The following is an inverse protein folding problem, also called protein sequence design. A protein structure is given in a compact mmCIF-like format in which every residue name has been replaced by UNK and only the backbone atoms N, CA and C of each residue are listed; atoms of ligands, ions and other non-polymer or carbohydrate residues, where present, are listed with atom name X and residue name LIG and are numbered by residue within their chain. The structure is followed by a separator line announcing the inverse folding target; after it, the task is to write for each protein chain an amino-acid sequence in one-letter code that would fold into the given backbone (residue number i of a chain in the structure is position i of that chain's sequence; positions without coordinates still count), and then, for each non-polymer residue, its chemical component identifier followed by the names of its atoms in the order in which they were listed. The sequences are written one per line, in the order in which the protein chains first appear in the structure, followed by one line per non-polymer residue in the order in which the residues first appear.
data_IF_177535282841
#
_entry.id   IF_177535282841
#
_cell.length_a   1.000
_cell.length_b   1.000
_cell.length_c   1.000
_cell.angle_alpha   90.00
_cell.angle_beta   90.00
_cell.angle_gamma   90.00
#
_symmetry.space_group_name_H-M   'P 1'
#
loop_
_entity.id
_entity.type
_entity.pdbx_description
1 polymer ?
#
# COMPACT_ATOMS: atom_id res chain seq x y z
N UNK A 1 45.15 7.20 -7.67
CA UNK A 1 44.02 7.72 -8.00
C UNK A 1 42.82 6.73 -7.06
N UNK A 2 42.51 7.51 -6.09
CA UNK A 2 41.78 6.92 -5.09
C UNK A 2 40.45 6.18 -5.57
N UNK A 3 40.62 5.08 -5.67
CA UNK A 3 38.78 4.39 -5.76
C UNK A 3 37.95 4.95 -4.52
N UNK A 4 37.13 6.21 -5.14
CA UNK A 4 36.02 6.08 -4.80
C UNK A 4 35.12 4.75 -4.65
N UNK A 5 35.02 4.65 -3.20
CA UNK A 5 34.04 4.00 -2.55
C UNK A 5 32.52 4.42 -2.62
N UNK A 6 32.30 3.84 -3.70
CA UNK A 6 30.83 4.14 -4.58
C UNK A 6 29.89 3.74 -3.25
N UNK A 7 29.71 4.09 -1.89
CA UNK A 7 28.52 3.79 -0.96
C UNK A 7 26.88 3.83 -2.01
N UNK A 8 26.96 1.96 -2.38
CA UNK A 8 25.63 2.11 -3.08
C UNK A 8 24.42 1.51 -1.68
N UNK A 9 23.77 2.43 -1.80
CA UNK A 9 22.52 2.58 -0.57
C UNK A 9 21.66 1.40 -0.98
N UNK A 10 21.33 0.55 -2.25
CA UNK A 10 20.55 0.06 -2.83
C UNK A 10 20.21 -1.14 -2.01
N UNK A 11 21.60 -2.16 -1.47
CA UNK A 11 21.27 -3.18 -0.72
C UNK A 11 20.66 -2.97 0.68
N UNK A 12 21.26 -1.49 1.43
CA UNK A 12 20.69 -1.56 2.24
C UNK A 12 19.21 -1.09 2.52
N UNK A 13 18.68 -0.12 1.38
CA UNK A 13 17.66 -0.09 1.22
C UNK A 13 16.49 -1.71 1.15
N UNK A 14 16.91 -2.48 0.02
CA UNK A 14 16.61 -3.88 -0.55
C UNK A 14 15.90 -4.64 0.40
N UNK A 15 17.17 -4.37 1.84
CA UNK A 15 17.05 -5.25 3.37
C UNK A 15 15.88 -4.32 4.20
N UNK A 16 15.74 -3.45 4.17
CA UNK A 16 14.66 -2.62 5.10
C UNK A 16 12.98 -2.83 4.29
N UNK A 17 13.04 -2.89 2.83
CA UNK A 17 11.84 -3.50 2.25
C UNK A 17 11.69 -4.90 2.24
N UNK A 18 12.48 -5.66 2.60
CA UNK A 18 12.64 -7.19 3.07
C UNK A 18 11.80 -7.36 4.30
N UNK A 19 12.28 -6.63 5.60
CA UNK A 19 11.95 -6.83 6.93
C UNK A 19 10.36 -6.23 6.41
N UNK A 20 10.53 -5.34 6.30
CA UNK A 20 8.75 -4.66 6.08
C UNK A 20 7.76 -5.51 5.24
N UNK A 21 8.05 -5.95 4.47
CA UNK A 21 7.34 -6.90 3.72
C UNK A 21 6.73 -8.38 4.34
N UNK A 22 8.45 -8.76 5.39
CA UNK A 22 8.63 -9.96 5.60
C UNK A 22 7.66 -10.15 7.02
N UNK A 23 7.12 -8.96 8.02
CA UNK A 23 6.73 -8.44 8.91
C UNK A 23 4.73 -8.45 8.59
N UNK A 24 4.73 -7.83 7.38
CA UNK A 24 3.46 -8.53 6.95
C UNK A 24 3.21 -10.25 6.55
N UNK A 25 3.65 -10.80 6.13
CA UNK A 25 3.73 -12.07 5.56
C UNK A 25 3.60 -12.88 7.38
N UNK A 26 4.25 -12.31 8.01
CA UNK A 26 4.45 -12.92 9.66
C UNK A 26 3.35 -12.94 10.29
N UNK A 27 2.74 -11.80 10.44
CA UNK A 27 1.42 -11.64 10.66
C UNK A 27 0.17 -12.41 10.57
N UNK A 28 0.42 -12.68 8.96
CA UNK A 28 -0.70 -13.68 8.36
C UNK A 28 -0.28 -14.89 9.35
N UNK A 29 0.97 -15.15 9.17
CA UNK A 29 1.46 -16.48 9.17
C UNK A 29 1.25 -17.20 10.85
N UNK A 30 1.70 -16.55 11.93
CA UNK A 30 1.78 -16.32 13.05
C UNK A 30 -0.06 -15.62 13.52
N UNK A 31 -1.16 -15.58 13.18
CA UNK A 31 -2.24 -15.05 13.24
C UNK A 31 -3.36 -16.37 13.68
N UNK A 32 -3.03 -17.06 13.62
CA UNK A 32 -3.57 -18.92 14.58
C UNK A 32 -2.76 -19.42 15.75
N UNK A 33 -1.57 -19.00 15.63
CA UNK A 33 -0.62 -19.06 16.80
C UNK A 33 -0.65 -18.00 18.43
N UNK A 34 -0.69 -16.63 17.50
CA UNK A 34 -0.76 -15.59 18.26
C UNK A 34 -1.54 -14.62 17.79
N UNK A 35 -3.00 -14.85 18.14
CA UNK A 35 -3.73 -14.22 17.67
C UNK A 35 -4.53 -12.68 18.36
N UNK A 36 -3.79 -12.34 19.53
CA UNK A 36 -3.74 -11.16 20.31
C UNK A 36 -2.16 -10.51 20.39
N UNK A 37 -1.35 -11.32 18.94
CA UNK A 37 0.32 -11.09 19.00
C UNK A 37 0.05 -9.42 18.33
N UNK A 38 1.15 -8.88 18.10
CA UNK A 38 1.78 -7.67 17.36
C UNK A 38 2.98 -8.04 16.97
N UNK A 39 3.41 -7.02 15.57
CA UNK A 39 4.79 -7.07 15.24
C UNK A 39 5.25 -5.63 15.66
N UNK A 40 6.14 -5.57 15.96
CA UNK A 40 7.15 -4.34 15.65
C UNK A 40 8.37 -4.23 14.75
N UNK A 41 8.90 -2.91 14.39
CA UNK A 41 9.63 -2.60 13.50
C UNK A 41 10.74 -1.78 14.09
N UNK A 42 12.37 -2.50 14.37
CA UNK A 42 13.48 -1.31 14.46
C UNK A 42 12.94 -1.20 16.17
N UNK A 43 12.40 -2.13 16.69
CA UNK A 43 12.43 -0.97 18.20
C UNK A 43 12.82 -2.67 19.06
N UNK A 44 13.21 -3.82 18.74
CA UNK A 44 13.52 -5.30 19.97
C UNK A 44 14.81 -5.52 18.57
N UNK A 45 14.79 -5.87 17.53
CA UNK A 45 15.22 -6.33 16.55
C UNK A 45 14.49 -5.98 15.16
N UNK A 46 14.92 -6.46 13.64
CA UNK A 46 14.68 -5.85 12.19
C UNK A 46 13.21 -6.09 12.38
N UNK A 47 12.52 -7.41 12.80
CA UNK A 47 11.77 -7.72 13.18
C UNK A 47 11.05 -8.16 14.70
N UNK A 48 10.04 -8.00 14.99
CA UNK A 48 9.75 -8.73 16.48
C UNK A 48 8.54 -9.02 16.86
N UNK A 49 8.10 -10.24 17.23
CA UNK A 49 6.96 -10.55 18.00
C UNK A 49 6.76 -9.98 19.49
N UNK A 50 5.85 -9.70 19.45
CA UNK A 50 4.93 -9.14 20.72
C UNK A 50 3.94 -9.69 21.25
N UNK A 51 3.72 -10.12 22.73
CA UNK A 51 2.60 -10.94 23.37
C UNK A 51 2.19 -9.51 24.51
N UNK A 52 1.29 -8.97 24.59
CA UNK A 52 0.90 -8.23 26.06
C UNK A 52 2.09 -6.86 26.17
N UNK A 53 2.73 -6.46 24.87
CA UNK A 53 3.89 -5.36 25.00
C UNK A 53 5.49 -5.77 25.33
N UNK A 54 5.42 -7.30 25.39
CA UNK A 54 6.86 -8.03 25.55
C UNK A 54 7.36 -8.71 24.63
N UNK A 55 8.16 -8.72 24.02
CA UNK A 55 9.25 -9.16 22.74
C UNK A 55 8.91 -10.47 23.25
N UNK A 56 8.62 -11.71 22.75
CA UNK A 56 8.52 -13.04 22.36
C UNK A 56 9.51 -13.89 21.57
N UNK A 57 9.49 -13.55 20.56
CA UNK A 57 10.74 -14.11 19.49
C UNK A 57 11.14 -12.35 18.62
N UNK A 58 12.75 -12.61 18.37
CA UNK A 58 13.35 -11.63 17.59
C UNK A 58 13.24 -11.94 16.15
N UNK A 59 12.84 -11.64 15.39
CA UNK A 59 13.26 -12.22 14.05
C UNK A 59 14.20 -11.13 13.44
N UNK A 60 15.76 -11.82 12.97
CA UNK A 60 16.58 -11.15 12.51
C UNK A 60 16.77 -11.57 11.13
N UNK A 61 16.52 -10.43 10.16
CA UNK A 61 16.24 -10.50 8.81
C UNK A 61 17.91 -11.07 7.92
N UNK A 62 17.97 -11.08 6.89
CA UNK A 62 19.00 -11.66 6.07
C UNK A 62 18.41 -11.61 4.81
N UNK A 63 18.80 -11.00 3.80
CA UNK A 63 18.07 -10.75 2.42
C UNK A 63 19.86 -11.19 1.64
N UNK A 64 19.36 -11.57 0.91
CA UNK A 64 21.04 -12.27 -0.31
C UNK A 64 20.32 -12.26 -1.63
N UNK A 65 20.67 -11.66 -2.70
CA UNK A 65 20.26 -11.26 -3.79
C UNK A 65 20.65 -13.05 -4.89
N UNK A 66 21.65 -13.69 -4.15
CA UNK A 66 21.96 -15.14 -4.91
C UNK A 66 22.38 -15.95 -3.74
N UNK A 67 21.17 -16.54 -3.97
CA UNK A 67 21.12 -17.47 -2.87
C UNK A 67 22.29 -19.09 -3.52
N UNK A 68 23.18 -18.81 -3.93
CA UNK A 68 23.69 -19.95 -4.35
C UNK A 68 24.85 -19.75 -2.90
N UNK A 69 24.87 -19.21 -2.22
CA UNK A 69 25.60 -19.12 -1.44
C UNK A 69 25.38 -20.22 -0.10
N UNK A 70 25.74 -21.10 0.68
CA UNK A 70 25.60 -21.40 2.02
C UNK A 70 25.75 -20.60 3.27
N UNK A 71 24.84 -20.74 3.75
CA UNK A 71 25.27 -19.88 5.67
C UNK A 71 25.83 -21.18 5.91
N UNK A 72 27.29 -21.02 7.15
CA UNK A 72 28.60 -21.30 7.79
C UNK A 72 28.19 -20.84 8.94
N UNK A 73 29.29 -21.48 9.82
CA UNK A 73 29.80 -21.72 11.21
C UNK A 73 30.62 -20.35 10.95
N UNK A 74 31.31 -19.79 10.11
CA UNK A 74 32.64 -18.96 10.03
C UNK A 74 32.03 -17.58 9.36
N UNK A 75 30.44 -17.66 8.84
CA UNK A 75 29.85 -16.25 8.43
C UNK A 75 30.00 -15.33 8.62
N UNK A 76 30.31 -14.33 8.42
CA UNK A 76 30.03 -13.22 9.15
C UNK A 76 28.62 -12.68 9.47
N UNK A 77 27.82 -12.87 8.48
CA UNK A 77 26.26 -12.21 8.91
C UNK A 77 25.83 -13.22 10.33
N UNK A 78 26.01 -14.41 10.37
CA UNK A 78 25.88 -15.59 11.78
C UNK A 78 26.41 -14.56 12.77
N UNK A 79 28.01 -14.67 12.53
CA UNK A 79 28.35 -13.89 13.64
C UNK A 79 27.88 -12.30 14.54
N UNK A 80 27.45 -11.90 12.91
CA UNK A 80 27.04 -10.28 13.38
C UNK A 80 25.42 -10.12 14.19
N UNK A 81 24.96 -11.02 13.37
CA UNK A 81 23.00 -11.37 14.17
C UNK A 81 23.46 -12.12 15.51
N UNK A 82 24.45 -12.73 16.03
CA UNK A 82 24.58 -13.08 17.58
C UNK A 82 25.21 -12.15 18.41
N UNK A 83 26.13 -11.12 17.50
CA UNK A 83 26.39 -10.09 18.29
C UNK A 83 25.51 -9.28 18.88
N UNK A 84 25.13 -9.20 17.54
CA UNK A 84 22.82 -8.10 17.73
C UNK A 84 22.52 -8.61 19.29
N UNK A 85 22.01 -9.90 18.81
CA UNK A 85 21.34 -10.60 20.29
C UNK A 85 22.15 -10.29 21.50
N UNK A 86 23.41 -10.71 21.83
CA UNK A 86 24.04 -10.09 22.71
C UNK A 86 24.39 -8.87 23.47
N UNK A 87 24.38 -7.90 22.26
CA UNK A 87 24.15 -6.41 22.55
C UNK A 87 22.64 -6.00 23.33
N UNK A 88 21.72 -6.60 22.27
CA UNK A 88 20.08 -6.20 22.85
C UNK A 88 19.95 -6.86 23.99
N UNK A 89 20.03 -8.35 24.50
CA UNK A 89 19.26 -9.05 25.06
C UNK A 89 20.64 -10.04 25.69
N UNK A 90 19.51 -10.12 27.42
CA UNK A 90 20.54 -11.08 27.90
C UNK A 90 20.68 -12.66 27.44
N UNK A 91 22.20 -13.39 27.31
CA UNK A 91 22.51 -14.49 26.97
C UNK A 91 21.95 -15.39 28.24
N UNK A 92 21.86 -15.07 28.86
CA UNK A 92 21.71 -15.85 30.50
C UNK A 92 20.11 -16.24 30.58
N UNK A 93 19.31 -14.88 30.28
CA UNK A 93 18.23 -15.09 30.59
C UNK A 93 17.29 -16.37 29.86
N UNK A 94 16.62 -17.39 30.87
CA UNK A 94 16.01 -18.41 29.90
C UNK A 94 14.71 -18.38 30.09
N UNK A 95 14.40 -17.38 30.16
CA UNK A 95 12.97 -16.55 30.20
C UNK A 95 12.77 -15.56 28.59
N UNK A 96 14.01 -14.98 28.15
CA UNK A 96 13.91 -14.13 27.39
C UNK A 96 13.40 -14.71 25.98
N UNK A 97 13.15 -13.75 24.95
CA UNK A 97 12.51 -14.23 23.68
C UNK A 97 13.43 -15.38 22.91
N UNK A 98 12.47 -15.99 21.91
CA UNK A 98 13.53 -17.06 21.01
C UNK A 98 14.26 -15.72 20.05
N UNK A 99 15.12 -16.17 19.38
CA UNK A 99 16.22 -15.56 18.52
C UNK A 99 16.42 -15.93 17.52
N UNK A 100 15.83 -15.50 16.41
CA UNK A 100 15.31 -16.35 15.26
C UNK A 100 15.93 -15.94 13.99
N UNK A 101 16.90 -16.45 13.57
CA UNK A 101 17.50 -15.98 11.92
C UNK A 101 17.24 -16.43 11.16
N UNK A 102 16.42 -15.11 10.00
CA UNK A 102 15.65 -15.79 9.05
C UNK A 102 16.51 -15.27 7.87
N UNK A 103 16.83 -16.64 6.94
CA UNK A 103 17.79 -16.40 5.79
C UNK A 103 17.26 -16.45 4.42
N UNK A 104 17.69 -16.20 3.52
CA UNK A 104 17.31 -16.49 2.08
C UNK A 104 18.15 -17.29 2.02
N UNK A 105 19.48 -17.34 2.59
CA UNK A 105 20.76 -18.30 1.87
C UNK A 105 20.14 -20.05 2.85
N UNK A 106 21.06 -20.61 2.76
CA UNK A 106 20.39 -22.19 3.24
C UNK A 106 21.56 -22.19 4.02
N UNK A 107 21.45 -22.94 5.21
CA UNK A 107 22.36 -23.56 5.87
C UNK A 107 23.08 -24.69 5.36
N UNK A 108 24.09 -24.69 5.58
CA UNK A 108 25.18 -26.02 5.47
C UNK A 108 24.63 -27.02 6.02
N UNK A 109 24.44 -28.01 5.49
CA UNK A 109 24.45 -29.30 6.13
C UNK A 109 25.55 -29.36 6.94
N UNK A 110 25.41 -29.82 8.35
CA UNK A 110 26.06 -30.08 9.57
C UNK A 110 26.27 -28.83 10.02
N UNK A 111 26.46 -28.06 9.47
CA UNK A 111 26.80 -26.59 10.67
C UNK A 111 25.89 -26.09 12.17
N UNK A 112 25.86 -25.11 12.24
CA UNK A 112 25.23 -24.50 13.48
C UNK A 112 24.12 -24.51 13.21
N UNK A 113 24.05 -23.37 12.07
CA UNK A 113 22.69 -23.06 11.56
C UNK A 113 21.83 -24.29 11.37
N UNK A 114 22.32 -25.19 10.75
CA UNK A 114 21.50 -26.30 10.20
C UNK A 114 21.32 -26.94 11.45
N UNK A 115 21.64 -26.80 12.45
CA UNK A 115 21.41 -28.16 13.81
C UNK A 115 20.82 -27.00 14.98
N UNK A 116 20.10 -25.62 13.92
CA UNK A 116 19.43 -24.90 14.94
C UNK A 116 17.74 -24.42 14.42
N UNK A 117 17.74 -25.44 13.19
CA UNK A 117 16.25 -25.67 12.58
C UNK A 117 15.48 -26.39 13.05
N UNK A 118 14.50 -26.27 12.41
CA UNK A 118 13.26 -26.98 13.38
C UNK A 118 12.83 -27.96 11.63
N UNK A 119 12.62 -29.63 12.18
CA UNK A 119 11.62 -29.83 13.68
C UNK A 119 12.91 -30.58 14.38
N UNK A 120 13.92 -30.71 13.96
CA UNK A 120 14.86 -31.48 14.45
C UNK A 120 16.05 -30.55 15.01
N UNK A 121 15.53 -29.78 16.09
CA UNK A 121 16.36 -28.71 16.69
C UNK A 121 17.54 -29.22 17.47
N UNK A 122 18.62 -29.25 17.29
CA UNK A 122 19.73 -29.57 18.03
C UNK A 122 20.51 -28.73 18.82
N UNK A 123 19.94 -28.05 20.02
CA UNK A 123 20.71 -26.68 20.30
C UNK A 123 22.39 -27.26 20.81
N UNK A 124 22.29 -28.55 21.43
CA UNK A 124 23.87 -29.07 21.88
C UNK A 124 25.42 -29.30 20.62
N UNK A 125 24.78 -29.81 19.54
CA UNK A 125 25.43 -29.75 18.46
C UNK A 125 25.70 -28.33 18.12
N UNK A 126 24.84 -27.71 18.25
CA UNK A 126 24.96 -26.19 17.56
C UNK A 126 26.11 -25.26 18.53
N UNK A 127 25.85 -25.22 19.71
CA UNK A 127 26.87 -24.69 20.55
C UNK A 127 27.97 -25.20 20.53
N UNK A 128 28.59 -26.56 20.16
CA UNK A 128 29.91 -27.15 20.14
C UNK A 128 30.08 -26.60 18.94
N UNK A 129 29.38 -26.48 17.83
CA UNK A 129 29.99 -26.12 16.54
C UNK A 129 30.23 -24.11 16.60
N UNK A 130 29.50 -23.59 17.11
CA UNK A 130 29.72 -22.11 17.31
C UNK A 130 31.17 -22.04 18.27
N UNK A 131 31.41 -22.86 19.61
CA UNK A 131 32.53 -22.83 20.05
C UNK A 131 33.59 -22.86 19.06
N UNK A 132 33.61 -24.55 18.58
CA UNK A 132 34.41 -24.72 17.70
C UNK A 132 34.80 -23.42 16.72
N UNK A 133 33.42 -22.97 16.10
CA UNK A 133 34.11 -21.75 14.72
C UNK A 133 34.66 -20.53 15.85
N UNK A 134 34.07 -20.14 16.42
CA UNK A 134 34.87 -18.86 17.73
C UNK A 134 36.08 -19.26 17.83
N UNK A 135 36.85 -20.29 18.32
CA UNK A 135 37.97 -20.49 18.56
C UNK A 135 38.79 -20.75 17.55
N UNK A 136 38.73 -21.13 16.10
CA UNK A 136 39.53 -21.29 15.02
C UNK A 136 39.38 -20.61 14.59
N UNK A 137 38.16 -19.80 13.75
CA UNK A 137 38.20 -18.57 12.85
C UNK A 137 39.47 -17.57 13.23
N UNK A 138 40.28 -17.27 11.99
CA UNK A 138 41.12 -16.18 12.15
C UNK A 138 40.07 -14.86 11.49
N UNK A 139 38.96 -14.88 11.35
CA UNK A 139 38.35 -13.31 10.52
C UNK A 139 38.73 -12.41 11.92
N UNK A 140 38.92 -11.23 11.51
CA UNK A 140 39.22 -10.24 12.22
C UNK A 140 37.69 -9.38 12.10
N UNK A 141 36.96 -9.26 11.11
CA UNK A 141 35.39 -8.81 11.31
C UNK A 141 34.51 -9.32 11.98
N UNK A 142 34.43 -10.26 12.85
CA UNK A 142 34.02 -11.11 13.55
C UNK A 142 34.67 -11.28 14.70
N UNK A 143 35.84 -11.28 15.04
CA UNK A 143 36.51 -11.89 16.14
C UNK A 143 35.87 -11.07 17.46
N UNK A 144 35.60 -9.58 17.64
CA UNK A 144 34.52 -9.45 18.46
C UNK A 144 33.74 -9.81 19.06
N UNK A 145 32.86 -10.68 18.66
CA UNK A 145 31.79 -11.06 18.49
C UNK A 145 31.82 -12.56 18.96
N UNK A 146 32.57 -13.26 18.75
CA UNK A 146 33.32 -14.21 18.99
C UNK A 146 34.36 -14.53 21.05
N UNK A 147 35.09 -13.00 21.03
CA UNK A 147 35.78 -13.05 22.07
C UNK A 147 34.22 -12.81 22.86
N UNK A 148 33.88 -11.95 22.87
CA UNK A 148 32.21 -11.51 23.70
C UNK A 148 31.60 -13.01 23.89
N UNK A 149 31.14 -13.83 23.00
CA UNK A 149 30.17 -15.15 22.84
C UNK A 149 31.68 -15.88 24.20
N UNK A 150 32.81 -16.43 23.91
CA UNK A 150 33.09 -16.94 24.47
C UNK A 150 33.59 -17.01 25.66
N UNK A 151 33.21 -15.39 26.22
CA UNK A 151 33.15 -14.43 27.77
C UNK A 151 32.21 -15.26 28.17
N UNK A 152 31.28 -15.69 27.80
CA UNK A 152 29.92 -15.91 28.39
C UNK A 152 30.18 -17.40 28.80
N UNK A 153 29.58 -17.30 30.36
CA UNK A 153 29.95 -18.81 30.88
C UNK A 153 29.28 -19.96 30.44
N UNK A 154 29.75 -21.22 30.57
CA UNK A 154 29.13 -22.50 29.83
C UNK A 154 27.50 -22.17 30.03
N UNK A 155 27.19 -21.98 30.94
CA UNK A 155 25.52 -22.30 31.55
C UNK A 155 24.95 -20.89 30.27
N UNK A 156 25.15 -19.31 30.48
CA UNK A 156 25.18 -18.69 29.90
C UNK A 156 24.99 -18.71 28.17
N UNK A 157 26.07 -19.51 27.39
CA UNK A 157 26.26 -19.95 26.55
C UNK A 157 24.98 -21.14 25.84
N UNK A 158 25.33 -22.03 26.72
CA UNK A 158 23.65 -23.17 26.58
C UNK A 158 22.25 -22.62 26.74
N UNK A 159 22.15 -21.47 27.37
CA UNK A 159 21.06 -20.89 27.90
C UNK A 159 20.95 -20.16 26.37
N UNK A 160 21.64 -19.22 26.19
CA UNK A 160 21.51 -18.33 25.01
C UNK A 160 21.40 -19.16 23.35
N UNK A 161 22.22 -20.13 22.88
CA UNK A 161 21.95 -21.00 21.98
C UNK A 161 20.43 -21.96 22.03
N UNK A 162 20.37 -22.69 23.24
CA UNK A 162 19.16 -22.91 23.45
C UNK A 162 18.04 -22.20 22.72
N UNK A 163 17.39 -20.91 23.22
CA UNK A 163 16.92 -19.96 22.36
C UNK A 163 17.06 -19.52 21.16
N UNK A 164 18.25 -20.09 20.66
CA UNK A 164 18.41 -19.50 18.78
C UNK A 164 17.31 -20.65 17.81
N UNK A 165 16.96 -20.02 16.97
CA UNK A 165 16.11 -20.83 15.77
C UNK A 165 16.68 -20.18 14.48
N UNK A 166 16.71 -21.16 13.20
CA UNK A 166 17.10 -20.73 11.86
C UNK A 166 15.97 -21.11 11.32
N UNK A 167 15.73 -19.79 10.37
CA UNK A 167 14.56 -20.75 9.40
C UNK A 167 15.09 -19.84 7.83
N UNK A 168 16.07 -21.18 7.49
CA UNK A 168 16.92 -20.85 6.03
C UNK A 168 15.99 -20.87 4.66
N UNK A 169 16.54 -20.70 3.53
CA UNK A 169 15.95 -20.82 2.03
C UNK A 169 14.28 -20.06 2.19
N UNK A 170 14.41 -19.07 2.81
CA UNK A 170 12.92 -18.54 2.81
C UNK A 170 13.09 -17.71 1.63
N UNK A 171 11.73 -17.01 1.06
CA UNK A 171 11.24 -16.29 0.14
C UNK A 171 12.22 -15.10 -0.53
N UNK A 172 12.63 -14.94 -1.86
CA UNK A 172 13.04 -13.37 -1.67
C UNK A 172 12.18 -12.16 -1.76
N UNK A 173 12.54 -11.32 -1.98
CA UNK A 173 11.89 -10.21 -1.91
C UNK A 173 10.37 -9.96 -3.05
N UNK A 174 11.20 -10.37 -4.05
CA UNK A 174 10.23 -10.71 -5.32
C UNK A 174 8.48 -11.61 -4.85
N UNK A 175 9.20 -12.65 -4.02
CA UNK A 175 7.96 -13.65 -4.12
C UNK A 175 7.18 -13.50 -2.87
N UNK A 176 7.25 -12.44 -1.88
CA UNK A 176 6.75 -12.13 -0.84
C UNK A 176 5.19 -11.41 -0.99
N UNK A 177 5.26 -11.46 -2.23
CA UNK A 177 3.55 -10.59 -2.49
C UNK A 177 2.82 -12.07 -3.26
N UNK A 178 3.16 -12.37 -3.33
CA UNK A 178 2.44 -13.86 -3.71
C UNK A 178 2.44 -14.76 -2.58
N UNK A 179 3.22 -14.82 -1.67
CA UNK A 179 2.94 -15.47 -0.02
C UNK A 179 1.38 -15.38 0.77
N UNK A 180 1.68 -13.56 0.51
CA UNK A 180 0.74 -12.74 1.35
C UNK A 180 -0.84 -13.04 0.27
N UNK A 181 -0.73 -12.99 -0.76
CA UNK A 181 -1.82 -13.32 -1.86
C UNK A 181 -2.53 -14.87 -1.00
N UNK A 182 -1.86 -16.04 -1.23
CA UNK A 182 -1.79 -17.42 -0.72
C UNK A 182 -2.66 -17.17 0.58
N UNK A 183 -2.34 -16.34 1.96
CA UNK A 183 -2.92 -16.52 3.15
C UNK A 183 -4.12 -15.63 3.05
N UNK A 184 -4.59 -14.99 1.82
CA UNK A 184 -5.95 -13.82 1.53
C UNK A 184 -6.18 -14.90 0.71
N UNK A 185 -6.05 -16.29 0.36
CA UNK A 185 -6.44 -16.61 -1.02
C UNK A 185 -8.24 -17.13 -1.26
N UNK A 186 -8.90 -16.83 0.09
CA UNK A 186 -10.16 -17.17 0.49
C UNK A 186 -11.16 -15.48 0.82
N UNK A 187 -10.10 -14.25 0.97
CA UNK A 187 -10.16 -12.95 1.32
C UNK A 187 -10.51 -12.38 -0.25
N UNK A 188 -9.57 -12.68 -0.89
CA UNK A 188 -9.63 -11.50 -2.17
C UNK A 188 -10.67 -11.55 -3.47
N UNK A 189 -10.81 -10.58 -3.38
CA UNK A 189 -11.81 -10.44 -4.43
C UNK A 189 -11.49 -11.39 -5.93
N UNK A 190 -12.65 -12.07 -6.81
CA UNK A 190 -12.34 -12.15 -8.19
C UNK A 190 -11.50 -11.82 -8.95
N UNK A 191 -10.85 -12.27 -10.09
CA UNK A 191 -10.19 -11.78 -11.42
C UNK A 191 -8.79 -10.98 -11.07
N UNK A 192 -8.03 -10.93 -11.71
CA UNK A 192 -6.46 -10.52 -11.42
C UNK A 192 -6.42 -9.54 -11.23
N UNK A 193 -7.35 -7.94 -12.16
CA UNK A 193 -7.45 -6.99 -11.41
C UNK A 193 -7.94 -6.60 -10.38
N UNK A 194 -8.84 -6.94 -9.82
CA UNK A 194 -9.47 -6.47 -8.64
C UNK A 194 -8.19 -6.93 -7.24
N UNK A 195 -8.01 -8.10 -7.55
CA UNK A 195 -6.86 -8.79 -6.41
C UNK A 195 -5.60 -7.78 -6.39
N UNK A 196 -5.23 -7.57 -7.61
CA UNK A 196 -4.14 -5.95 -7.99
C UNK A 196 -4.20 -5.23 -7.12
N UNK A 197 -5.40 -4.31 -6.95
CA UNK A 197 -5.99 -3.30 -6.48
C UNK A 197 -5.94 -3.44 -5.06
N UNK A 198 -6.45 -4.41 -4.34
CA UNK A 198 -6.72 -4.95 -3.52
C UNK A 198 -5.04 -4.85 -2.52
N UNK A 199 -3.98 -6.05 -3.52
CA UNK A 199 -3.55 -5.92 -2.93
C UNK A 199 -2.30 -4.48 -2.80
N UNK A 200 -2.61 -3.70 -3.47
CA UNK A 200 -2.10 -2.87 -3.61
C UNK A 200 -2.07 -1.50 -2.22
N UNK A 201 -3.65 -1.63 -2.09
CA UNK A 201 -4.59 -0.76 -0.84
C UNK A 201 -3.80 -1.40 0.59
N UNK A 202 -3.62 -2.85 0.52
CA UNK A 202 -3.40 -3.36 1.21
C UNK A 202 -1.61 -2.96 1.59
N UNK A 203 -0.73 -3.18 1.05
CA UNK A 203 1.01 -2.53 0.98
C UNK A 203 0.40 -1.29 1.30
N UNK A 204 0.17 -0.89 0.98
CA UNK A 204 0.03 0.93 0.87
C UNK A 204 -0.29 1.53 2.12
N UNK A 205 -1.40 0.65 3.16
CA UNK A 205 -1.52 0.82 4.43
C UNK A 205 -0.60 0.30 5.07
N UNK A 206 0.15 -0.95 4.78
CA UNK A 206 0.97 -1.04 5.78
C UNK A 206 2.43 -0.55 5.41
N UNK A 207 2.31 0.10 4.28
CA UNK A 207 4.03 0.92 4.31
C UNK A 207 3.75 2.35 5.03
N UNK A 208 2.37 2.39 5.36
CA UNK A 208 2.05 4.00 6.13
C UNK A 208 2.31 3.23 7.62
N UNK A 209 1.91 2.14 7.76
CA UNK A 209 2.61 1.62 9.35
C UNK A 209 3.93 1.43 9.63
N UNK A 210 4.12 0.88 8.60
CA UNK A 210 6.23 0.96 8.71
C UNK A 210 6.61 1.85 9.08
N UNK A 211 6.00 3.46 8.24
CA UNK A 211 6.64 4.58 8.34
C UNK A 211 6.41 5.13 9.89
N UNK A 212 5.40 4.96 10.51
CA UNK A 212 4.77 4.85 11.59
C UNK A 212 5.58 4.72 13.06
N UNK A 213 6.30 3.67 12.75
CA UNK A 213 6.75 2.68 13.71
C UNK A 213 7.98 3.19 13.11
N UNK A 214 9.05 3.39 12.50
CA UNK A 214 10.22 4.05 11.93
C UNK A 214 10.27 5.75 12.37
N UNK A 215 9.14 6.18 12.86
CA UNK A 215 9.04 7.19 13.18
C UNK A 215 8.96 7.18 14.76
N UNK A 216 8.92 6.28 15.48
CA UNK A 216 8.48 5.98 16.98
C UNK A 216 6.72 6.49 17.12
N UNK A 217 6.44 6.84 16.28
CA UNK A 217 4.57 7.17 16.64
C UNK A 217 4.05 6.42 17.07
N UNK A 218 4.20 4.52 16.14
CA UNK A 218 3.50 3.49 16.90
C UNK A 218 4.97 2.65 17.16
N UNK A 219 4.33 1.99 18.04
CA UNK A 219 5.18 0.90 18.64
C UNK A 219 5.21 -0.69 18.06
N UNK A 220 4.26 -1.15 17.46
CA UNK A 220 3.74 -2.33 16.80
C UNK A 220 2.23 -2.33 16.02
N UNK A 221 1.94 -3.13 15.17
CA UNK A 221 0.92 -3.60 14.94
C UNK A 221 0.16 -4.63 14.98
N UNK A 222 -0.69 -4.61 15.46
CA UNK A 222 -1.54 -6.50 15.85
C UNK A 222 -1.98 -7.12 14.41
N UNK A 223 -2.04 -7.96 15.14
CA UNK A 223 -2.70 -9.41 14.05
C UNK A 223 -4.68 -8.90 13.80
N UNK A 224 -5.35 -8.50 15.11
CA UNK A 224 -6.33 -7.71 14.59
C UNK A 224 -6.68 -6.52 14.05
N UNK A 225 -5.44 -5.60 13.95
CA UNK A 225 -5.26 -4.52 13.48
C UNK A 225 -5.07 -5.02 11.61
N UNK A 226 -4.39 -5.79 11.72
CA UNK A 226 -4.12 -6.41 10.11
C UNK A 226 -5.68 -7.07 9.98
N UNK A 227 -6.06 -7.95 10.45
CA UNK A 227 -7.46 -8.63 9.90
C UNK A 227 -8.31 -7.82 9.74
N UNK A 228 -8.58 -6.78 10.43
CA UNK A 228 -9.71 -4.94 10.24
C UNK A 228 -9.47 -4.95 9.35
N UNK A 229 -8.54 -4.82 8.74
CA UNK A 229 -7.80 -3.51 7.68
C UNK A 229 -8.13 -4.14 6.21
N UNK A 230 -7.46 -5.74 6.46
CA UNK A 230 -7.72 -6.59 5.10
C UNK A 230 -9.82 -6.93 5.46
N UNK A 231 -10.30 -6.84 6.31
CA UNK A 231 -12.33 -6.87 6.00
C UNK A 231 -12.41 -5.69 5.40
N UNK A 232 -12.05 -4.54 6.05
CA UNK A 232 -12.52 -2.84 5.64
C UNK A 232 -12.30 -3.18 4.08
N UNK A 233 -10.89 -3.56 3.44
CA UNK A 233 -10.52 -3.56 1.83
C UNK A 233 -11.81 -5.03 1.52
N UNK A 234 -12.13 -5.53 1.55
CA UNK A 234 -12.14 -6.49 1.09
C UNK A 234 -13.73 -6.16 0.85
N UNK A 235 -14.57 -5.23 1.60
CA UNK A 235 -16.12 -5.05 1.66
C UNK A 235 -15.90 -3.83 0.37
N UNK A 236 -15.19 -3.29 0.33
CA UNK A 236 -14.98 -2.27 -0.84
C UNK A 236 -15.12 -2.49 -2.24
N UNK A 237 -14.66 -3.88 -2.44
CA UNK A 237 -15.15 -4.59 -3.38
C UNK A 237 -16.43 -5.91 -3.36
N UNK A 238 -17.33 -5.84 -2.73
CA UNK A 238 -18.70 -6.40 -2.07
C UNK A 238 -19.64 -5.83 -3.99
N UNK A 239 -19.90 -6.69 -4.27
CA UNK A 239 -21.20 -6.42 -5.65
C UNK A 239 -21.50 -5.19 -5.77
N UNK A 240 -22.38 -4.09 -4.87
CA UNK A 240 -22.57 -3.46 -4.73
C UNK A 240 -22.02 -2.23 -4.47
N UNK A 241 -20.67 -2.51 -4.43
CA UNK A 241 -19.75 -1.48 -3.81
C UNK A 241 -18.85 -1.58 -4.99
N UNK A 242 -17.84 0.00 -4.95
CA UNK A 242 -16.60 -0.29 -6.00
C UNK A 242 -15.70 0.56 -4.82
N UNK A 243 -14.10 -0.13 -4.73
CA UNK A 243 -13.18 0.78 -4.21
C UNK A 243 -12.94 2.42 -4.68
N UNK A 244 -12.84 3.38 -4.04
CA UNK A 244 -12.76 4.47 -4.74
C UNK A 244 -10.50 4.73 -4.32
N UNK A 245 -9.98 4.68 -5.75
CA UNK A 245 -8.77 4.29 -5.84
C UNK A 245 -7.96 6.05 -6.40
N UNK A 246 -8.94 6.87 -6.30
CA UNK A 246 -8.74 7.94 -6.71
C UNK A 246 -8.93 9.55 -5.63
N UNK A 247 -7.20 9.54 -4.89
CA UNK A 247 -7.76 10.90 -3.71
C UNK A 247 -7.40 11.61 -4.08
N UNK A 248 -7.90 12.51 -3.06
CA UNK A 248 -7.73 14.34 -3.18
C UNK A 248 -6.38 14.93 -3.56
N UNK A 249 -5.32 14.22 -3.27
CA UNK A 249 -4.16 14.16 -2.95
C UNK A 249 -3.52 14.18 -4.15
N UNK A 250 -3.90 13.08 -5.00
CA UNK A 250 -3.63 12.75 -6.51
C UNK A 250 -3.72 14.03 -7.57
N UNK A 251 -4.88 14.42 -7.70
CA UNK A 251 -4.95 15.90 -7.86
C UNK A 251 -4.00 16.95 -7.24
N UNK A 252 -3.77 17.36 -6.11
CA UNK A 252 -2.65 17.88 -5.66
C UNK A 252 -1.34 17.92 -6.45
N UNK A 253 -1.14 16.63 -6.59
CA UNK A 253 0.34 15.80 -7.46
C UNK A 253 0.36 16.45 -8.92
N UNK A 254 -0.66 15.85 -9.60
CA UNK A 254 -0.85 16.51 -11.25
C UNK A 254 -0.48 17.48 -11.29
N UNK A 255 -1.49 18.49 -10.55
CA UNK A 255 -1.47 20.42 -10.73
C UNK A 255 0.55 20.83 -10.54
N UNK A 256 0.98 19.69 -9.41
CA UNK A 256 2.58 20.33 -8.86
C UNK A 256 2.74 19.78 -10.55
N UNK A 257 2.57 18.87 -11.48
CA UNK A 257 3.00 18.38 -12.45
C UNK A 257 3.07 19.11 -13.62
N UNK A 258 2.12 19.81 -13.67
CA UNK A 258 1.47 20.86 -14.41
C UNK A 258 0.23 20.23 -15.61
N UNK A 259 -0.56 19.69 -14.47
CA UNK A 259 -1.62 19.09 -15.76
C UNK A 259 -2.77 20.77 -15.21
N UNK A 260 -3.77 21.07 -16.19
CA UNK A 260 -4.46 21.95 -16.20
C UNK A 260 -5.47 21.52 -17.02
N UNK A 261 -6.31 21.88 -16.32
CA UNK A 261 -8.03 21.49 -17.12
C UNK A 261 -8.51 22.90 -17.55
N UNK A 262 -8.21 24.27 -17.41
CA UNK A 262 -8.66 25.21 -17.49
C UNK A 262 -9.46 25.92 -18.58
N UNK A 263 -9.45 25.40 -20.09
CA UNK A 263 -9.84 24.83 -21.25
C UNK A 263 -10.28 24.10 -21.88
N UNK A 264 -10.68 23.04 -21.14
CA UNK A 264 -12.02 21.95 -20.95
C UNK A 264 -13.22 22.56 -21.02
N UNK A 265 -13.98 22.17 -21.97
CA UNK A 265 -15.24 22.49 -22.90
C UNK A 265 -16.02 22.49 -21.13
N UNK A 266 -15.71 21.48 -20.31
CA UNK A 266 -16.78 21.82 -18.96
C UNK A 266 -16.98 23.05 -18.27
N UNK A 267 -15.32 23.60 -18.40
CA UNK A 267 -14.93 24.43 -17.80
C UNK A 267 -15.45 25.79 -18.14
N UNK A 268 -15.26 25.82 -19.83
CA UNK A 268 -16.51 26.83 -20.21
C UNK A 268 -17.59 26.96 -20.48
N UNK A 269 -18.20 25.87 -19.94
CA UNK A 269 -19.53 25.67 -19.97
C UNK A 269 -19.92 26.06 -18.31
N UNK A 270 -19.23 26.22 -17.58
CA UNK A 270 -19.74 27.04 -15.96
C UNK A 270 -19.24 28.31 -16.44
N UNK A 271 -17.94 28.37 -16.75
CA UNK A 271 -18.32 30.19 -17.47
C UNK A 271 -19.22 30.60 -18.00
N UNK A 272 -20.00 29.86 -18.73
CA UNK A 272 -21.11 30.57 -19.28
C UNK A 272 -22.37 30.52 -18.00
N UNK A 273 -22.67 30.11 -17.46
CA UNK A 273 -23.47 30.03 -16.03
C UNK A 273 -22.98 30.84 -14.96
N UNK A 274 -21.67 31.41 -15.20
CA UNK A 274 -21.21 32.81 -14.29
C UNK A 274 -20.54 32.08 -13.10
N UNK A 275 -19.92 30.52 -13.02
CA UNK A 275 -19.14 30.15 -11.49
C UNK A 275 -18.36 30.75 -11.20
N UNK A 276 -17.37 30.76 -9.80
CA UNK A 276 -16.98 31.46 -9.47
C UNK A 276 -15.53 30.63 -9.44
N UNK A 277 -14.33 31.31 -9.20
CA UNK A 277 -12.92 30.64 -9.17
C UNK A 277 -12.75 29.36 -8.68
N UNK A 278 -13.56 29.94 -7.18
CA UNK A 278 -13.17 28.29 -6.42
C UNK A 278 -14.31 27.14 -6.77
N UNK A 279 -15.21 27.41 -7.46
CA UNK A 279 -16.11 26.60 -8.00
C UNK A 279 -15.53 25.99 -9.24
N UNK A 280 -14.74 26.43 -9.87
CA UNK A 280 -13.95 25.72 -10.96
C UNK A 280 -13.07 24.69 -10.61
N UNK A 281 -12.24 25.12 -9.45
CA UNK A 281 -11.42 24.60 -8.58
C UNK A 281 -11.90 23.55 -8.07
N UNK A 282 -12.97 23.12 -7.49
CA UNK A 282 -13.66 21.92 -7.42
C UNK A 282 -14.22 20.78 -8.04
N UNK A 283 -14.93 21.87 -9.57
CA UNK A 283 -15.15 21.19 -10.54
C UNK A 283 -14.00 20.49 -11.61
N UNK A 284 -12.95 20.83 -11.30
CA UNK A 284 -11.66 20.15 -12.34
C UNK A 284 -11.34 19.18 -10.78
N UNK A 285 -11.47 19.43 -10.01
CA UNK A 285 -10.94 18.03 -8.95
C UNK A 285 -11.99 17.03 -8.99
N UNK A 286 -13.16 17.13 -9.32
CA UNK A 286 -14.22 16.52 -9.19
C UNK A 286 -13.99 16.03 -10.74
N UNK A 287 -13.67 16.63 -11.65
CA UNK A 287 -13.36 15.75 -13.08
C UNK A 287 -12.45 15.11 -13.49
N UNK A 288 -11.31 15.42 -12.53
CA UNK A 288 -9.78 14.79 -12.53
C UNK A 288 -10.44 13.35 -11.85
N UNK A 289 -10.67 13.29 -11.04
CA UNK A 289 -11.20 12.27 -9.48
C UNK A 289 -11.61 11.31 -10.69
N UNK A 290 -13.27 11.58 -10.86
CA UNK A 290 -14.05 10.73 -11.62
C UNK A 290 -13.98 9.98 -13.06
N UNK A 291 -12.71 11.29 -13.38
CA UNK A 291 -12.06 10.72 -15.21
C UNK A 291 -11.55 9.14 -14.82
N UNK A 292 -10.08 9.89 -13.70
CA UNK A 292 -9.20 8.67 -13.31
C UNK A 292 -9.87 7.54 -12.53
N UNK A 293 -10.89 7.62 -11.73
CA UNK A 293 -11.85 6.24 -11.18
C UNK A 293 -11.97 5.82 -12.32
N UNK A 294 -12.87 6.30 -13.47
CA UNK A 294 -13.43 5.52 -14.17
C UNK A 294 -12.57 4.63 -14.91
N UNK A 295 -11.66 4.97 -15.07
CA UNK A 295 -10.26 4.45 -16.16
C UNK A 295 -9.47 3.30 -14.99
N UNK A 296 -9.28 3.65 -13.97
CA UNK A 296 -8.68 3.26 -13.20
C UNK A 296 -9.69 1.71 -12.69
N UNK A 297 -11.06 2.12 -12.80
CA UNK A 297 -11.88 0.69 -12.58
C UNK A 297 -11.87 -0.06 -13.67
N UNK A 298 -12.16 0.58 -15.21
CA UNK A 298 -12.29 -0.66 -16.46
C UNK A 298 -10.42 -1.28 -16.67
N UNK A 299 -9.44 0.12 -16.06
CA UNK A 299 -8.34 -1.14 -16.47
C UNK A 299 -8.18 -1.96 -15.44
N UNK A 300 -8.65 -2.30 -14.55
CA UNK A 300 -8.54 -2.99 -13.64
C UNK A 300 -9.87 -4.09 -13.44
N UNK A 301 -10.67 -4.53 -14.36
CA UNK A 301 -11.71 -4.96 -14.41
C UNK A 301 -12.49 -4.93 -13.28
N UNK A 302 -12.48 -3.72 -12.89
CA UNK A 302 -13.63 -3.93 -11.33
C UNK A 302 -15.09 -3.00 -11.64
N UNK A 303 -15.46 -3.16 -13.08
CA UNK A 303 -16.74 -2.17 -13.69
C UNK A 303 -16.62 -3.29 -14.51
N UNK A 304 -17.68 -3.04 -15.41
CA UNK A 304 -18.50 -3.19 -16.88
C UNK A 304 -18.09 -1.99 -17.50
N UNK A 305 -18.22 -2.00 -19.19
CA UNK A 305 -18.03 -0.96 -19.82
C UNK A 305 -19.68 -0.80 -20.30
N UNK A 306 -20.59 -1.41 -20.33
CA UNK A 306 -22.12 -1.49 -20.31
C UNK A 306 -22.37 -0.92 -18.85
N UNK A 307 -22.20 -1.07 -18.07
CA UNK A 307 -22.48 -0.91 -16.67
C UNK A 307 -22.29 0.66 -16.55
N UNK A 308 -21.16 0.94 -16.61
CA UNK A 308 -20.51 2.61 -16.89
C UNK A 308 -21.38 3.45 -17.98
N UNK A 309 -21.84 2.78 -19.01
CA UNK A 309 -22.53 3.41 -20.05
C UNK A 309 -23.74 3.50 -19.80
N UNK A 310 -24.54 2.74 -19.20
CA UNK A 310 -25.95 2.59 -18.72
C UNK A 310 -25.86 4.04 -17.41
N UNK A 311 -25.32 3.74 -16.75
CA UNK A 311 -25.65 4.79 -15.60
C UNK A 311 -25.25 6.52 -16.49
N UNK A 312 -24.27 6.39 -17.01
CA UNK A 312 -23.95 7.83 -17.71
C UNK A 312 -25.26 8.03 -18.48
N UNK A 313 -25.84 7.10 -19.35
CA UNK A 313 -27.42 7.17 -20.23
C UNK A 313 -28.67 7.55 -18.99
N UNK A 314 -28.39 7.08 -17.89
CA UNK A 314 -29.39 7.19 -17.17
C UNK A 314 -29.30 9.06 -16.27
N UNK A 315 -27.34 9.47 -16.40
CA UNK A 315 -27.25 10.65 -15.91
C UNK A 315 -27.84 11.89 -17.09
N UNK A 316 -27.46 11.23 -18.48
CA UNK A 316 -28.49 11.89 -19.15
C UNK A 316 -29.69 12.52 -19.45
N UNK A 317 -30.58 11.12 -19.49
CA UNK A 317 -31.73 11.27 -19.44
C UNK A 317 -32.45 12.22 -18.26
N UNK A 318 -31.78 12.15 -16.69
CA UNK A 318 -32.57 12.91 -15.76
C UNK A 318 -32.08 14.39 -16.22
N UNK A 319 -30.84 14.74 -16.51
CA UNK A 319 -30.43 15.66 -17.11
C UNK A 319 -31.41 16.56 -18.03
N UNK A 320 -31.85 15.71 -19.10
CA UNK A 320 -33.05 16.01 -19.98
C UNK A 320 -34.10 16.73 -19.86
N UNK A 321 -34.49 15.90 -18.52
CA UNK A 321 -35.70 16.31 -18.07
C UNK A 321 -35.83 18.07 -17.18
N UNK A 322 -34.52 17.90 -16.50
CA UNK A 322 -34.25 18.89 -15.46
C UNK A 322 -34.07 20.00 -16.71
N UNK A 323 -33.14 20.32 -17.94
CA UNK A 323 -32.81 21.06 -19.15
C UNK A 323 -34.29 21.44 -20.23
N UNK A 324 -35.24 20.65 -20.22
CA UNK A 324 -36.73 20.88 -21.20
C UNK A 324 -37.26 21.81 -19.93
N UNK A 325 -37.34 21.49 -18.34
CA UNK A 325 -38.39 22.25 -16.97
C UNK A 325 -37.54 23.58 -17.15
N UNK A 326 -35.93 23.63 -17.70
CA UNK A 326 -35.40 25.03 -17.41
C UNK A 326 -35.67 25.74 -18.55
N UNK A 327 -35.94 25.28 -19.72
CA UNK A 327 -35.96 25.90 -20.75
C UNK A 327 -37.42 26.37 -20.91
N UNK A 328 -38.36 25.70 -20.28
CA UNK A 328 -39.75 26.46 -20.88
C UNK A 328 -39.96 26.79 -19.93
N UNK A 329 -39.38 27.36 -18.27
CA UNK A 329 -39.34 28.04 -17.28
C UNK A 329 -38.60 29.77 -17.69
N UNK A 330 -37.97 29.97 -18.74
CA UNK A 330 -37.45 30.74 -18.95
C UNK A 330 -38.31 31.57 -20.32
N UNK A 331 -38.32 32.99 -19.64
CA UNK A 331 -38.75 34.30 -20.86
C UNK A 331 -38.62 34.09 -22.15
N UNK A 332 -39.50 34.38 -22.73
CA UNK A 332 -39.31 34.84 -24.69
C UNK A 332 -38.14 35.98 -24.77
N UNK A 333 -37.96 36.90 -23.57
CA UNK A 333 -37.03 38.21 -23.77
C UNK A 333 -36.02 37.96 -23.02
N UNK A 334 -35.82 36.52 -22.06
CA UNK A 334 -34.68 36.32 -21.46
C UNK A 334 -33.50 36.85 -21.93
N UNK A 335 -32.78 37.49 -20.87
CA UNK A 335 -31.28 38.42 -20.85
C UNK A 335 -30.55 37.44 -20.85
N UNK A 336 -29.26 37.93 -21.10
CA UNK A 336 -27.95 36.71 -20.71
C UNK A 336 -28.01 36.21 -19.29
N UNK A 337 -28.11 37.27 -18.37
CA UNK A 337 -28.16 36.96 -16.78
C UNK A 337 -29.61 36.00 -16.92
N UNK A 338 -30.61 36.32 -17.11
CA UNK A 338 -31.64 35.16 -16.79
C UNK A 338 -31.39 34.20 -17.22
N UNK A 339 -30.46 33.89 -18.53
CA UNK A 339 -30.29 32.25 -18.76
C UNK A 339 -28.93 31.98 -17.97
N UNK A 340 -27.87 32.34 -17.39
CA UNK A 340 -27.11 32.37 -16.63
C UNK A 340 -27.59 32.08 -15.30
N UNK A 341 -28.14 32.31 -14.51
CA UNK A 341 -28.88 32.50 -13.41
C UNK A 341 -30.03 31.13 -13.49
N UNK A 342 -30.82 30.65 -14.75
CA UNK A 342 -31.58 29.44 -15.01
C UNK A 342 -30.43 28.25 -14.80
N UNK A 343 -29.18 28.44 -15.57
CA UNK A 343 -28.20 27.55 -15.94
C UNK A 343 -27.65 26.69 -14.78
N UNK A 344 -27.03 27.93 -14.00
CA UNK A 344 -26.58 27.65 -12.71
C UNK A 344 -27.48 27.22 -11.33
N UNK A 345 -29.15 27.61 -11.61
CA UNK A 345 -29.77 26.44 -10.61
C UNK A 345 -30.13 25.20 -11.42
N UNK A 346 -30.26 25.05 -12.45
CA UNK A 346 -29.61 23.57 -13.15
C UNK A 346 -29.33 22.88 -12.69
N UNK A 347 -27.57 23.14 -12.80
CA UNK A 347 -26.32 23.30 -12.60
C UNK A 347 -26.63 22.58 -10.97
N UNK A 348 -26.71 23.16 -10.28
CA UNK A 348 -27.03 22.67 -8.98
C UNK A 348 -28.06 21.98 -8.65
N UNK A 349 -28.71 21.44 -9.47
CA UNK A 349 -29.91 20.98 -8.63
C UNK A 349 -29.69 19.74 -9.20
N UNK A 350 -28.24 19.41 -10.49
CA UNK A 350 -28.35 18.04 -11.22
C UNK A 350 -27.34 17.72 -10.03
N UNK A 351 -26.39 18.79 -9.12
CA UNK A 351 -24.97 18.14 -8.89
C UNK A 351 -25.30 17.96 -7.71
N UNK A 352 -26.05 17.78 -7.07
CA UNK A 352 -27.10 18.17 -5.26
C UNK A 352 -27.48 16.98 -5.63
N UNK A 353 -28.16 16.19 -6.44
CA UNK A 353 -29.44 15.28 -7.00
C UNK A 353 -28.17 13.64 -6.83
N UNK A 354 -28.81 13.11 -5.81
CA UNK A 354 -28.07 11.69 -5.86
C UNK A 354 -29.25 10.36 -6.01
N UNK A 355 -30.20 10.63 -7.18
CA UNK A 355 -30.60 9.54 -7.35
C UNK A 355 -31.03 8.34 -8.19
N UNK A 356 -29.30 8.70 -9.13
CA UNK A 356 -28.67 7.81 -9.67
C UNK A 356 -27.56 7.88 -9.67
N UNK A 357 -26.93 6.47 -8.91
CA UNK A 357 -26.39 5.64 -8.64
C UNK A 357 -25.22 4.58 -10.10
N UNK A 358 -24.38 4.59 -9.64
CA UNK A 358 -23.31 3.71 -10.28
C UNK A 358 -23.71 2.17 -9.35
N UNK A 359 -23.66 2.72 -8.37
CA UNK A 359 -24.03 0.98 -7.73
C UNK A 359 -24.46 1.75 -6.29
N UNK A 360 -25.19 0.94 -5.68
CA UNK A 360 -26.41 1.56 -4.41
C UNK A 360 -25.47 2.06 -3.22
N UNK A 361 -24.65 1.17 -2.95
CA UNK A 361 -23.62 1.08 -2.05
C UNK A 361 -22.33 2.22 -2.33
N UNK A 362 -22.49 2.71 -3.43
CA UNK A 362 -21.01 3.38 -3.81
C UNK A 362 -21.74 4.96 -3.77
N UNK A 363 -21.39 5.89 -2.81
CA UNK A 363 -21.68 7.00 -1.76
C UNK A 363 -21.15 8.39 -2.07
N UNK A 364 -19.86 7.85 -2.90
CA UNK A 364 -18.74 9.25 -3.31
C UNK A 364 -19.45 10.05 -4.48
N UNK A 365 -19.74 11.05 -3.71
CA UNK A 365 -20.41 12.21 -4.43
C UNK A 365 -19.40 13.17 -5.38
N UNK A 366 -18.54 13.16 -5.18
CA UNK A 366 -17.58 13.77 -6.56
C UNK A 366 -17.41 12.83 -7.44
N UNK A 367 -17.70 11.26 -7.83
CA UNK A 367 -17.97 10.84 -9.32
C UNK A 367 -18.84 11.25 -9.48
N UNK A 368 -20.32 11.45 -8.77
CA UNK A 368 -21.38 11.91 -9.60
C UNK A 368 -21.62 13.25 -10.37
N UNK A 369 -20.63 13.90 -9.36
CA UNK A 369 -20.62 15.51 -9.66
C UNK A 369 -19.12 15.48 -10.80
N UNK A 370 -18.30 14.50 -11.32
CA UNK A 370 -17.16 14.53 -12.00
C UNK A 370 -17.50 13.85 -13.28
N UNK A 371 -18.24 12.83 -13.26
CA UNK A 371 -19.43 12.28 -14.31
C UNK A 371 -20.53 13.44 -15.42
N UNK A 372 -20.73 13.82 -14.51
CA UNK A 372 -21.77 15.62 -15.14
C UNK A 372 -20.15 15.99 -15.85
N UNK A 373 -19.37 16.70 -14.70
CA UNK A 373 -18.19 17.32 -15.72
C UNK A 373 -17.67 16.50 -17.23
N UNK A 374 -17.63 15.20 -17.10
CA UNK A 374 -17.10 14.33 -18.08
C UNK A 374 -18.37 14.42 -19.38
N UNK A 375 -19.46 14.48 -19.18
CA UNK A 375 -20.49 14.29 -19.62
C UNK A 375 -20.48 15.70 -20.45
N UNK A 376 -20.35 17.10 -19.62
CA UNK A 376 -20.30 18.24 -20.34
C UNK A 376 -19.21 18.60 -20.74
N UNK A 377 -17.98 17.62 -21.00
CA UNK A 377 -16.59 18.03 -21.70
C UNK A 377 -17.00 17.23 -22.72
N UNK A 378 -17.46 16.03 -23.00
CA UNK A 378 -18.06 15.80 -23.97
C UNK A 378 -19.40 15.90 -25.49
N UNK A 379 -19.73 17.30 -24.58
CA UNK A 379 -20.82 18.02 -25.26
C UNK A 379 -22.27 17.54 -24.97
N UNK A 380 -22.32 16.24 -24.02
CA UNK A 380 -23.83 15.63 -23.96
C UNK A 380 -24.09 16.18 -23.42
N UNK A 381 -24.40 17.14 -22.14
CA UNK A 381 -25.02 17.70 -21.37
C UNK A 381 -24.47 18.90 -21.60
N UNK A 382 -25.41 19.92 -20.99
CA UNK A 382 -24.82 21.15 -20.69
C UNK A 382 -25.35 22.13 -19.72
N UNK A 383 -24.86 23.65 -19.81
CA UNK A 383 -26.28 24.02 -18.32
C UNK A 383 -26.73 25.63 -18.79
N UNK A 384 -26.13 26.04 -20.29
CA UNK A 384 -26.47 27.20 -20.35
C UNK A 384 -27.61 27.05 -21.64
N UNK A 385 -29.36 27.43 -21.73
CA UNK A 385 -29.64 27.07 -22.64
C UNK A 385 -29.53 27.22 -24.41
N UNK A 386 -28.19 27.94 -24.61
CA UNK A 386 -27.97 27.94 -25.88
C UNK A 386 -26.31 26.97 -26.20
N UNK A 387 -25.61 26.24 -25.02
CA UNK A 387 -24.67 25.31 -24.82
C UNK A 387 -23.99 24.77 -26.07
N UNK A 388 -25.09 24.20 -26.37
CA UNK A 388 -24.16 23.63 -27.70
C UNK A 388 -23.96 24.53 -28.81
N UNK A 389 -24.37 25.32 -29.15
CA UNK A 389 -23.92 26.12 -29.75
C UNK A 389 -22.83 27.35 -29.50
N UNK A 390 -22.60 27.12 -28.13
CA UNK A 390 -22.12 27.90 -27.96
C UNK A 390 -20.43 26.83 -27.95
N UNK A 391 -20.50 25.49 -27.58
CA UNK A 391 -19.28 24.68 -27.62
C UNK A 391 -18.98 24.33 -29.20
N UNK A 392 -19.85 24.62 -30.08
CA UNK A 392 -19.32 24.50 -31.72
C UNK A 392 -18.84 25.80 -32.05
N UNK A 393 -19.14 26.89 -31.41
CA UNK A 393 -18.12 28.09 -31.66
C UNK A 393 -16.44 28.15 -31.00
N UNK A 394 -17.25 27.22 -29.56
CA UNK A 394 -15.36 27.20 -29.56
C UNK A 394 -14.44 26.27 -30.29
N UNK A 395 -14.92 25.26 -30.47
CA UNK A 395 -14.46 24.32 -31.88
C UNK A 395 -13.98 24.99 -33.09
N UNK A 396 -14.91 25.95 -33.48
CA UNK A 396 -14.85 26.62 -34.95
C UNK A 396 -13.47 27.71 -34.45
N UNK A 397 -13.60 27.97 -33.46
CA UNK A 397 -12.52 29.37 -33.21
C UNK A 397 -11.24 28.62 -33.13
N UNK A 398 -11.24 27.15 -32.61
CA UNK A 398 -9.65 26.42 -32.11
C UNK A 398 -9.24 25.91 -33.73
N UNK A 399 -9.81 25.95 -34.73
CA UNK A 399 -9.37 25.68 -35.99
C UNK A 399 -8.88 26.82 -37.03
N UNK A 400 -9.02 27.85 -36.85
CA UNK A 400 -8.37 29.40 -37.16
C UNK A 400 -7.67 29.79 -36.35
N UNK A 401 -7.30 29.41 -35.08
CA UNK A 401 -5.72 29.92 -34.59
C UNK A 401 -4.58 29.04 -35.08
#
# INVERSE_FOLDING_TARGET
MASQVSHDASASALGYLYQAKWALLELFRGSSERPDGAISLELHDDVAWEVAGRPVDLLQTKLHQRSSRTLGDRDDDLWRTIRSWMDTHDPGDAEGPWLTLITTQHARDGSAAAALRSPSREPGVALRRLETAASDSKSKETAEARTRFLALSAGERATFVQRMRVIDGTLGIDDLDGAVRKWLLFTLPSGDGPQTTFMEQLWAWWYDQVVEMLQKRRTSVSVETVHRRVEQIRDDYAAERLPTLVERSDWQAAQREGVDYSERYFVHQLRWVNLGRSELEKAMMDYYRAYNQAVAWADNDLIGLDELDRYQADLVDEWERLFARMLRRLPADASERDRQDAGEELLWQVLDSVTVRIRDQYDQVFFHRGQHHCLADEARVGWHPEFLERVQALTVGAVHA
#
